data_IF_627704665366
#
_entry.id   IF_627704665366
#
_cell.length_a   1.000
_cell.length_b   1.000
_cell.length_c   1.000
_cell.angle_alpha   90.00
_cell.angle_beta   90.00
_cell.angle_gamma   90.00
#
_symmetry.space_group_name_H-M   'P 1'
#
loop_
_entity.id
_entity.type
_entity.pdbx_description
1 polymer ?
#
# COMPACT_ATOMS: atom_id res chain seq x y z
N UNK A 1 -13.11 6.32 -2.49
CA UNK A 1 -12.65 6.49 -3.68
C UNK A 1 -12.84 5.13 -4.78
N UNK A 2 -12.49 5.22 -5.93
CA UNK A 2 -12.60 4.18 -6.91
C UNK A 2 -11.51 3.14 -6.74
N UNK A 3 -11.64 2.05 -7.25
CA UNK A 3 -10.81 0.98 -7.21
C UNK A 3 -9.17 1.27 -7.89
N UNK A 4 -9.69 2.06 -8.80
CA UNK A 4 -8.45 2.70 -9.68
C UNK A 4 -7.86 4.00 -8.95
N UNK A 5 -8.66 4.68 -8.37
CA UNK A 5 -8.16 6.06 -7.44
C UNK A 5 -6.83 4.75 -6.66
N UNK A 6 -7.32 3.90 -5.70
CA UNK A 6 -6.87 3.35 -4.65
C UNK A 6 -5.93 2.85 -5.28
N UNK A 7 -5.68 2.17 -6.42
CA UNK A 7 -4.68 1.45 -7.08
C UNK A 7 -3.08 2.39 -7.37
N UNK A 8 -3.80 3.21 -7.56
CA UNK A 8 -2.91 4.27 -7.90
C UNK A 8 -2.70 4.90 -7.25
N UNK A 9 -3.15 4.93 -5.94
CA UNK A 9 -2.26 5.99 -4.87
C UNK A 9 -1.56 4.65 -3.68
N UNK A 10 -1.78 3.40 -4.37
CA UNK A 10 -1.12 2.17 -3.92
C UNK A 10 0.53 2.08 -4.31
N UNK A 11 0.35 2.16 -5.56
CA UNK A 11 1.22 2.45 -6.49
C UNK A 11 2.17 3.03 -6.46
N UNK A 12 1.57 4.71 -5.93
CA UNK A 12 2.47 5.99 -5.95
C UNK A 12 3.03 5.83 -4.43
N UNK A 13 2.99 5.47 -3.30
CA UNK A 13 3.27 5.33 -2.25
C UNK A 13 4.30 4.02 -1.99
N UNK A 14 4.40 2.86 -3.10
CA UNK A 14 5.16 2.16 -2.92
C UNK A 14 6.34 2.26 -3.79
N UNK A 15 6.18 3.00 -4.87
CA UNK A 15 7.33 3.68 -5.53
C UNK A 15 8.08 4.80 -4.92
N UNK A 16 7.70 5.45 -3.76
CA UNK A 16 8.38 6.40 -3.22
C UNK A 16 8.87 5.57 -2.43
N UNK A 17 8.22 4.64 -1.89
CA UNK A 17 8.45 3.46 -0.52
C UNK A 17 10.25 2.88 -1.28
N UNK A 18 10.05 2.75 -1.74
CA UNK A 18 10.97 1.82 -2.69
C UNK A 18 12.38 2.46 -3.32
N UNK A 19 11.97 3.93 -3.84
CA UNK A 19 12.83 4.83 -4.34
C UNK A 19 12.90 4.31 -6.07
N UNK A 20 12.17 3.19 -6.92
CA UNK A 20 12.12 2.57 -7.80
C UNK A 20 10.35 3.06 -8.76
N UNK A 21 10.59 3.03 -9.66
CA UNK A 21 9.68 2.50 -10.68
C UNK A 21 8.67 0.93 -10.55
N UNK A 22 8.03 1.31 -10.07
CA UNK A 22 7.30 -0.76 -9.71
C UNK A 22 5.79 -0.35 -10.12
N UNK A 23 5.10 -1.33 -11.03
CA UNK A 23 4.17 -1.83 -11.46
C UNK A 23 3.66 -2.83 -10.62
N UNK A 24 2.58 -2.97 -9.79
CA UNK A 24 1.50 -3.22 -8.97
C UNK A 24 0.71 -4.01 -10.02
N UNK A 25 -0.25 -4.91 -9.19
CA UNK A 25 -1.81 -5.01 -9.74
C UNK A 25 -2.58 -6.14 -8.62
N UNK A 26 -3.53 -5.61 -8.85
CA UNK A 26 -5.08 -6.22 -8.01
C UNK A 26 -4.36 -7.88 -7.04
N UNK A 27 -3.74 -8.87 -7.67
CA UNK A 27 -2.89 -9.81 -7.21
C UNK A 27 -1.81 -9.66 -6.44
N UNK A 28 -1.08 -8.69 -6.63
CA UNK A 28 0.49 -8.57 -6.30
C UNK A 28 0.21 -8.62 -4.72
N UNK A 29 1.09 -9.14 -3.90
CA UNK A 29 1.99 -9.40 -2.77
C UNK A 29 2.86 -8.45 -2.49
N UNK A 30 2.90 -7.38 -1.83
CA UNK A 30 4.23 -6.44 -1.64
C UNK A 30 5.31 -7.18 -0.76
N UNK A 31 4.85 -7.93 -0.38
CA UNK A 31 6.09 -8.36 0.74
C UNK A 31 6.56 -9.99 0.48
N UNK A 32 5.54 -10.76 0.43
CA UNK A 32 6.28 -12.28 -1.12
C UNK A 32 6.71 -11.92 -1.96
N UNK A 33 6.65 -11.11 -2.46
CA UNK A 33 6.86 -10.50 -4.15
C UNK A 33 8.31 -9.91 -4.19
N UNK A 34 9.03 -9.27 -2.92
CA UNK A 34 10.12 -8.71 -2.45
C UNK A 34 10.50 -7.67 -3.17
N UNK A 35 8.76 -6.56 -2.83
CA UNK A 35 8.74 -4.96 -3.46
C UNK A 35 9.25 -4.55 -2.47
N UNK A 36 8.47 -5.27 -0.87
CA UNK A 36 9.02 -4.04 0.10
C UNK A 36 9.51 -4.78 1.24
N UNK A 37 10.47 -4.60 1.37
CA UNK A 37 11.21 -5.62 2.91
C UNK A 37 10.76 -4.00 4.26
N UNK A 38 11.27 -5.12 5.50
CA UNK A 38 10.50 -4.34 6.53
C UNK A 38 10.95 -2.83 6.69
N UNK A 39 11.74 -1.89 6.19
CA UNK A 39 12.02 -0.78 6.11
C UNK A 39 10.77 -0.61 5.25
N UNK A 40 11.35 -0.42 4.23
CA UNK A 40 9.76 -0.03 3.10
C UNK A 40 8.57 -0.20 3.46
N UNK A 41 8.24 -1.03 4.04
CA UNK A 41 6.97 -1.30 4.73
C UNK A 41 6.43 -0.10 5.60
N UNK A 42 7.57 0.43 6.53
CA UNK A 42 7.30 1.50 6.92
C UNK A 42 6.62 2.72 6.60
N UNK A 43 7.94 2.60 5.58
CA UNK A 43 8.11 4.39 4.84
C UNK A 43 6.42 4.00 3.64
N UNK A 44 6.53 3.13 3.39
CA UNK A 44 5.18 3.16 2.52
C UNK A 44 3.89 2.80 3.01
N UNK A 45 4.06 3.06 4.50
CA UNK A 45 2.57 3.02 5.29
C UNK A 45 2.45 4.69 5.37
N UNK A 46 3.37 5.39 5.63
CA UNK A 46 3.65 6.77 6.13
C UNK A 46 3.05 7.65 4.28
N UNK A 47 3.94 6.61 3.51
CA UNK A 47 3.88 7.20 2.14
C UNK A 47 2.32 7.39 1.48
N UNK A 48 1.29 6.51 2.10
CA UNK A 48 0.03 5.87 1.47
C UNK A 48 -0.94 6.89 2.53
N UNK A 49 -0.52 7.39 3.61
CA UNK A 49 -1.19 8.05 4.66
C UNK A 49 -1.18 9.46 4.15
N UNK A 50 0.05 10.21 3.45
CA UNK A 50 0.15 11.21 2.73
C UNK A 50 -0.46 10.95 1.35
N UNK A 51 -0.56 10.08 0.35
CA UNK A 51 -0.91 10.06 -0.96
C UNK A 51 -2.39 9.86 -0.97
N UNK A 52 -3.14 9.54 0.56
CA UNK A 52 -4.75 9.34 0.22
C UNK A 52 -4.81 10.92 1.23
N UNK A 53 -4.31 11.24 1.85
CA UNK A 53 -4.27 12.63 2.61
C UNK A 53 -5.57 12.04 3.84
N UNK A 54 -5.42 11.53 4.54
CA UNK A 54 -5.91 10.49 5.91
C UNK A 54 -4.94 9.81 6.60
N UNK A 55 -5.68 9.81 7.59
CA UNK A 55 -4.82 9.18 8.85
C UNK A 55 -5.50 7.43 8.95
N UNK A 56 -4.48 6.44 8.51
CA UNK A 56 -4.71 5.08 8.59
C UNK A 56 -4.79 4.62 10.11
N UNK A 57 -5.50 4.23 11.17
CA UNK A 57 -6.19 3.80 12.16
C UNK A 57 -4.56 2.71 13.05
N UNK A 58 -4.32 2.79 13.96
CA UNK A 58 -3.25 1.92 14.56
C UNK A 58 -3.77 0.37 14.33
N UNK A 59 -3.73 -0.28 13.14
CA UNK A 59 -3.40 -1.46 13.24
C UNK A 59 -1.83 -1.99 12.70
N UNK A 60 -2.24 -3.36 12.82
CA UNK A 60 -1.28 -4.51 12.14
C UNK A 60 -1.69 -4.74 10.98
N UNK A 61 -0.58 -4.32 9.86
CA UNK A 61 -0.76 -4.40 8.66
C UNK A 61 -0.33 -6.23 8.10
N UNK A 62 0.78 -6.26 9.31
CA UNK A 62 0.93 -8.04 8.69
C UNK A 62 -0.58 -8.92 9.03
N UNK A 63 -0.97 -8.65 10.04
CA UNK A 63 -1.75 -9.47 10.71
C UNK A 63 -3.46 -9.63 10.47
N UNK A 64 -3.23 -8.44 9.69
CA UNK A 64 -4.33 -8.10 8.62
C UNK A 64 -3.91 -8.53 7.08
N UNK A 65 -3.20 -8.61 6.58
CA UNK A 65 -2.46 -9.27 5.41
C UNK A 65 -2.85 -7.90 4.59
N UNK A 66 -2.67 -6.81 4.75
CA UNK A 66 -2.61 -5.53 4.23
C UNK A 66 -1.55 -5.27 3.22
N UNK A 67 -1.03 -5.65 3.18
CA UNK A 67 0.49 -6.06 2.10
C UNK A 67 0.03 -6.77 1.09
N UNK A 68 -1.05 -7.33 0.87
CA UNK A 68 -1.55 -7.58 -0.36
C UNK A 68 -2.56 -7.01 -0.91
N UNK A 69 -2.55 -6.45 -2.09
CA UNK A 69 -3.40 -5.40 -2.79
C UNK A 69 -4.78 -5.62 -2.94
N UNK A 70 -5.13 -6.69 -3.27
CA UNK A 70 -6.15 -7.19 -3.18
C UNK A 70 -7.20 -7.41 -1.85
N UNK A 71 -6.60 -7.09 -0.37
CA UNK A 71 -7.14 -6.77 0.72
C UNK A 71 -7.26 -4.87 1.14
N UNK A 72 -5.82 -4.48 0.30
CA UNK A 72 -5.58 -3.25 0.81
C UNK A 72 -6.36 -2.40 0.12
N UNK A 73 -6.74 -2.43 -1.44
CA UNK A 73 -7.45 -1.46 -2.36
C UNK A 73 -8.99 -1.50 -1.56
N UNK A 74 -9.72 -2.56 -0.92
CA UNK A 74 -11.21 -2.14 -0.33
C UNK A 74 -10.35 -1.62 0.76
N UNK A 75 -9.81 -1.47 2.24
CA UNK A 75 -9.26 -1.06 2.90
C UNK A 75 -8.86 0.37 2.69
N UNK A 76 -8.56 0.56 2.12
CA UNK A 76 -7.81 1.96 1.68
C UNK A 76 -9.35 2.80 0.88
N UNK A 77 -10.22 1.89 -0.17
CA UNK A 77 -11.64 2.59 -0.10
C UNK A 77 -12.52 2.80 0.87
N UNK A 78 -12.44 2.15 1.99
CA UNK A 78 -13.31 2.79 2.50
C UNK A 78 -12.85 3.66 4.01
N UNK A 79 -11.35 4.36 4.13
CA UNK A 79 -10.88 5.16 4.37
C UNK A 79 -12.04 6.80 3.93
#
# INVERSE_FOLDING_TARGET
MTEEEALRHITAAVQVAVSKDVAITIETDLVEEDILDSLDSMVFVLELQDAIGKEIPDIDFVAEGLFKVRKLVPFVQAL
#
